data_IF_718001731401
#
_entry.id   IF_718001731401
#
_cell.length_a   1.000
_cell.length_b   1.000
_cell.length_c   1.000
_cell.angle_alpha   90.00
_cell.angle_beta   90.00
_cell.angle_gamma   90.00
#
_symmetry.space_group_name_H-M   'P 1'
#
loop_
_entity.id
_entity.type
_entity.pdbx_description
1 polymer ?
#
# COMPACT_ATOMS: atom_id res chain seq x y z
N UNK A 1 -5.29 6.86 -30.07
CA UNK A 1 -3.77 6.03 -29.98
C UNK A 1 -3.95 6.25 -28.55
N UNK A 2 -3.18 4.61 -28.01
CA UNK A 2 -2.80 4.40 -26.50
C UNK A 2 -2.02 5.44 -26.00
N UNK A 3 -1.91 5.34 -24.42
CA UNK A 3 -1.08 5.85 -24.06
C UNK A 3 0.49 5.25 -23.86
N UNK A 4 0.46 4.10 -24.08
CA UNK A 4 1.54 2.80 -24.06
C UNK A 4 2.41 3.48 -25.63
N UNK A 5 1.67 4.03 -26.68
CA UNK A 5 2.41 4.39 -27.52
C UNK A 5 3.27 5.70 -27.77
N UNK A 6 2.68 6.90 -26.42
CA UNK A 6 3.15 8.23 -26.57
C UNK A 6 4.59 8.12 -25.53
N UNK A 7 5.43 7.14 -25.75
CA UNK A 7 6.54 7.16 -24.93
C UNK A 7 7.54 8.59 -24.64
N UNK A 8 7.49 9.40 -25.64
CA UNK A 8 7.92 10.82 -24.88
C UNK A 8 6.97 11.73 -24.18
N UNK A 9 5.89 11.53 -24.04
CA UNK A 9 4.87 12.15 -23.71
C UNK A 9 5.21 11.37 -22.22
N UNK A 10 5.46 10.39 -22.10
CA UNK A 10 5.35 9.31 -20.89
C UNK A 10 6.50 9.95 -20.09
N UNK A 11 7.75 9.73 -20.45
CA UNK A 11 8.76 10.34 -20.33
C UNK A 11 9.20 11.82 -20.06
N UNK A 12 8.45 12.49 -20.37
CA UNK A 12 7.98 14.00 -20.10
C UNK A 12 7.40 14.19 -18.71
N UNK A 13 6.41 13.41 -18.42
CA UNK A 13 5.35 13.55 -17.56
C UNK A 13 6.17 12.71 -15.86
N UNK A 14 6.82 11.91 -16.49
CA UNK A 14 7.64 11.01 -15.43
C UNK A 14 8.77 12.42 -14.73
N UNK A 15 9.55 13.16 -15.65
CA UNK A 15 10.53 13.79 -15.02
C UNK A 15 9.73 15.13 -14.50
N UNK A 16 8.58 15.98 -14.80
CA UNK A 16 7.69 16.39 -14.42
C UNK A 16 7.49 16.03 -12.88
N UNK A 17 6.53 14.95 -12.74
CA UNK A 17 6.59 14.27 -11.31
C UNK A 17 7.45 14.06 -10.53
N UNK A 18 8.89 14.08 -11.17
CA UNK A 18 9.71 13.44 -10.09
C UNK A 18 10.46 15.50 -9.65
N UNK A 19 10.54 15.90 -10.61
CA UNK A 19 10.94 17.79 -10.36
C UNK A 19 9.87 17.89 -9.66
N UNK A 20 8.25 17.70 -8.99
CA UNK A 20 7.64 17.95 -8.11
C UNK A 20 7.60 17.38 -7.24
N UNK A 21 7.60 16.12 -7.24
CA UNK A 21 8.08 15.44 -5.73
C UNK A 21 9.33 15.70 -4.87
N UNK A 22 10.35 15.82 -5.72
CA UNK A 22 11.62 16.61 -4.93
C UNK A 22 11.05 17.71 -4.16
N UNK A 23 10.32 18.06 -4.35
CA UNK A 23 9.89 19.42 -3.24
C UNK A 23 9.25 19.22 -2.24
N UNK A 24 8.82 17.72 -1.90
CA UNK A 24 8.63 17.00 -0.53
C UNK A 24 9.25 16.42 0.02
N UNK A 25 10.54 17.12 0.52
CA UNK A 25 11.80 16.43 1.07
C UNK A 25 11.66 16.19 2.76
N UNK A 26 10.48 16.10 3.22
CA UNK A 26 10.63 15.80 4.44
C UNK A 26 9.42 14.57 4.32
N UNK A 27 9.01 13.70 3.61
CA UNK A 27 8.40 12.37 3.58
C UNK A 27 9.49 11.63 3.75
N UNK A 28 9.51 10.66 4.67
CA UNK A 28 9.77 9.03 4.66
C UNK A 28 8.80 8.09 4.63
N UNK A 29 9.13 6.88 3.83
CA UNK A 29 8.64 6.12 3.58
C UNK A 29 9.27 4.83 4.39
N UNK A 30 8.61 3.93 5.05
CA UNK A 30 9.18 2.84 5.69
C UNK A 30 8.56 1.74 5.59
N UNK A 31 9.72 0.60 5.35
CA UNK A 31 8.60 -0.90 5.21
C UNK A 31 8.91 -1.61 6.05
N UNK A 32 7.40 -2.32 6.44
CA UNK A 32 7.59 -3.25 8.12
C UNK A 32 7.08 -4.60 7.69
N UNK A 33 7.91 -5.68 7.99
CA UNK A 33 7.19 -6.63 7.54
C UNK A 33 6.85 -7.48 9.33
N UNK A 34 5.55 -8.25 9.41
CA UNK A 34 5.50 -8.43 11.02
C UNK A 34 5.02 -9.68 10.54
N UNK A 35 5.24 -10.78 11.44
CA UNK A 35 4.95 -12.36 11.51
C UNK A 35 4.00 -12.26 12.63
N UNK A 36 3.07 -13.42 13.14
CA UNK A 36 2.57 -13.63 13.95
C UNK A 36 3.34 -14.01 15.30
N UNK A 37 4.87 -14.16 15.03
CA UNK A 37 5.66 -14.18 16.01
C UNK A 37 6.44 -12.79 16.64
N UNK A 38 6.10 -11.71 16.58
CA UNK A 38 6.97 -10.68 16.60
C UNK A 38 6.67 -10.21 18.11
N UNK A 39 8.22 -10.20 18.59
CA UNK A 39 8.42 -9.81 19.59
C UNK A 39 8.76 -8.36 20.40
N UNK A 40 9.07 -7.95 18.61
CA UNK A 40 9.99 -6.59 18.51
C UNK A 40 9.23 -5.77 19.68
N UNK A 41 10.16 -4.52 20.34
CA UNK A 41 9.57 -2.83 21.14
C UNK A 41 8.58 -3.12 19.67
N UNK A 42 7.47 -1.93 20.39
CA UNK A 42 6.26 -1.60 20.02
C UNK A 42 6.64 0.16 19.09
N UNK A 43 7.65 -0.17 17.57
CA UNK A 43 7.94 0.90 17.55
C UNK A 43 6.82 2.40 17.68
N UNK A 44 7.21 3.32 17.78
CA UNK A 44 6.44 4.54 17.95
C UNK A 44 6.91 4.96 16.78
N UNK A 45 5.50 5.90 15.46
CA UNK A 45 5.93 6.42 14.47
C UNK A 45 5.38 8.09 15.07
N UNK A 46 6.09 8.85 14.34
CA UNK A 46 6.54 10.17 13.76
C UNK A 46 5.42 11.07 13.41
N UNK A 47 4.99 12.03 14.10
CA UNK A 47 3.58 12.49 13.80
C UNK A 47 3.55 13.80 13.13
N UNK A 48 3.46 14.09 11.72
CA UNK A 48 2.48 13.15 11.14
C UNK A 48 2.90 12.00 10.58
N UNK A 49 1.67 10.77 10.97
CA UNK A 49 2.01 9.87 9.72
C UNK A 49 0.57 9.12 9.67
N UNK A 50 1.06 7.92 8.55
CA UNK A 50 0.25 7.46 7.61
C UNK A 50 0.30 5.81 7.53
N UNK A 51 -0.29 4.90 7.98
CA UNK A 51 -0.13 3.52 7.64
C UNK A 51 -0.82 3.14 6.48
N UNK A 52 -0.02 2.07 5.81
CA UNK A 52 -0.72 1.98 4.57
C UNK A 52 -0.66 0.14 4.65
N UNK A 53 -1.75 -0.60 4.61
CA UNK A 53 -1.31 -2.26 4.49
C UNK A 53 -1.59 -2.23 3.04
N UNK A 54 -0.36 -3.37 2.18
CA UNK A 54 0.47 -3.31 1.29
C UNK A 54 -0.44 -4.84 0.52
N UNK A 55 -0.08 -6.14 1.70
CA UNK A 55 -0.72 -7.03 1.67
C UNK A 55 -0.17 -8.34 3.11
N UNK A 56 -1.53 -9.19 2.55
CA UNK A 56 -0.93 -10.19 3.99
C UNK A 56 -1.26 -11.21 3.48
N UNK A 57 -0.47 -12.37 4.00
CA UNK A 57 -0.09 -14.10 3.62
C UNK A 57 -0.95 -14.49 5.18
N UNK A 58 -2.14 -14.98 5.10
CA UNK A 58 -2.92 -15.62 5.67
C UNK A 58 -2.37 -17.19 6.51
N UNK A 59 -1.63 -17.63 5.56
CA UNK A 59 -0.97 -19.05 5.99
C UNK A 59 -2.15 -19.96 5.55
N UNK A 60 -1.38 -21.75 5.28
CA UNK A 60 -2.46 -22.52 4.46
C UNK A 60 -3.29 -22.61 5.63
N UNK A 61 -4.63 -23.18 4.50
CA UNK A 61 -6.05 -23.52 5.63
C UNK A 61 -5.97 -24.59 5.52
N UNK A 62 -5.73 -26.13 6.11
CA UNK A 62 -5.41 -27.33 5.82
C UNK A 62 -6.62 -28.32 6.61
N UNK A 63 -7.68 -27.69 7.46
CA UNK A 63 -8.51 -28.30 7.97
C UNK A 63 -9.79 -27.57 8.32
N UNK A 64 -10.66 -27.61 8.52
CA UNK A 64 -12.00 -27.32 9.20
C UNK A 64 -11.92 -26.42 10.26
N UNK A 65 -10.78 -26.48 11.19
CA UNK A 65 -10.72 -25.43 12.36
C UNK A 65 -9.86 -24.43 11.91
N UNK A 66 -8.94 -24.69 11.03
CA UNK A 66 -8.20 -23.55 10.61
C UNK A 66 -9.46 -22.55 9.48
N UNK A 67 -10.58 -23.43 8.95
CA UNK A 67 -11.63 -22.30 8.46
C UNK A 67 -12.10 -21.41 9.36
N UNK A 68 -12.74 -22.79 10.35
CA UNK A 68 -13.32 -21.67 11.51
C UNK A 68 -12.44 -20.32 12.44
N UNK A 69 -11.17 -20.23 12.52
CA UNK A 69 -10.45 -19.65 12.74
C UNK A 69 -10.41 -18.10 11.79
N UNK A 70 -10.03 -18.78 10.50
CA UNK A 70 -10.31 -17.82 9.56
C UNK A 70 -10.95 -16.95 9.44
N UNK A 71 -12.63 -17.63 9.87
CA UNK A 71 -13.50 -16.62 9.76
C UNK A 71 -13.64 -15.80 10.59
N UNK A 72 -13.53 -16.26 11.59
CA UNK A 72 -13.48 -15.44 13.32
C UNK A 72 -12.57 -14.50 13.05
N UNK A 73 -11.01 -14.84 12.29
CA UNK A 73 -10.31 -13.51 12.65
C UNK A 73 -10.71 -12.25 11.28
N UNK A 74 -11.76 -13.13 10.37
CA UNK A 74 -12.46 -11.90 9.16
C UNK A 74 -13.29 -11.42 10.37
N UNK A 75 -14.12 -11.92 11.08
CA UNK A 75 -15.39 -10.96 11.97
C UNK A 75 -14.70 -9.91 12.94
N UNK A 76 -13.50 -10.31 13.37
CA UNK A 76 -12.81 -9.57 13.97
C UNK A 76 -12.17 -8.45 13.77
N UNK A 77 -11.50 -8.58 12.55
CA UNK A 77 -10.61 -7.50 11.93
C UNK A 77 -11.36 -6.38 11.63
N UNK A 78 -10.16 -5.24 12.23
CA UNK A 78 -10.50 -4.08 11.43
C UNK A 78 -10.16 -3.73 10.17
N UNK A 79 -10.68 -3.84 8.65
CA UNK A 79 -10.30 -3.73 7.10
C UNK A 79 -9.51 -2.78 7.48
N UNK A 80 -9.32 -1.72 8.12
CA UNK A 80 -8.23 -0.92 7.23
C UNK A 80 -6.79 -0.82 7.74
N UNK A 81 -6.78 -2.07 8.83
CA UNK A 81 -5.22 -2.64 9.03
C UNK A 81 -5.34 -4.12 8.49
N UNK A 82 -6.25 -4.35 7.91
CA UNK A 82 -5.67 -5.78 7.14
C UNK A 82 -6.81 -6.90 8.20
N UNK A 83 -6.74 -8.48 7.65
CA UNK A 83 -6.92 -9.46 8.64
C UNK A 83 -6.02 -9.74 9.64
N UNK A 84 -6.79 -10.15 10.90
CA UNK A 84 -6.00 -10.63 12.46
C UNK A 84 -5.17 -12.20 12.00
N UNK A 85 -4.52 -12.52 12.40
CA UNK A 85 -4.23 -14.32 12.48
C UNK A 85 -3.20 -14.65 11.00
N UNK A 86 -2.83 -13.55 10.26
CA UNK A 86 -2.14 -13.72 9.21
C UNK A 86 -0.45 -13.81 9.54
N UNK A 87 -0.28 -14.79 9.01
CA UNK A 87 1.15 -15.26 9.56
C UNK A 87 1.88 -14.41 8.95
N UNK A 88 1.91 -13.74 8.15
CA UNK A 88 2.84 -12.65 7.61
C UNK A 88 2.30 -11.24 6.63
N UNK A 89 2.50 -9.70 7.51
CA UNK A 89 2.31 -8.64 6.93
C UNK A 89 3.30 -7.75 6.57
N UNK A 90 2.49 -7.43 5.55
CA UNK A 90 3.54 -6.14 4.95
C UNK A 90 2.65 -4.74 4.98
N UNK A 91 3.30 -3.36 5.51
CA UNK A 91 2.85 -2.65 5.47
C UNK A 91 3.72 -1.68 5.61
N UNK A 92 3.14 -0.26 4.56
CA UNK A 92 3.70 0.71 4.50
C UNK A 92 4.09 1.90 5.68
N UNK A 93 4.71 2.93 6.31
CA UNK A 93 4.60 3.74 7.25
C UNK A 93 5.13 5.34 6.66
N UNK A 94 4.44 6.05 6.32
CA UNK A 94 4.91 7.53 6.33
C UNK A 94 4.94 8.56 6.87
N UNK A 95 5.93 8.96 7.16
CA UNK A 95 6.21 10.09 8.51
C UNK A 95 6.75 11.16 8.06
N UNK A 96 6.32 12.24 8.17
CA UNK A 96 6.34 13.61 7.90
C UNK A 96 5.56 14.82 7.56
N UNK A 97 6.00 16.13 7.34
CA UNK A 97 5.16 16.93 7.34
C UNK A 97 3.94 16.68 6.01
N UNK A 98 4.05 16.65 5.16
CA UNK A 98 3.69 16.53 3.98
C UNK A 98 3.01 15.38 4.20
N UNK A 99 2.87 14.18 5.07
CA UNK A 99 1.99 13.05 4.75
C UNK A 99 0.56 13.14 4.60
N UNK A 100 -0.20 14.55 5.13
CA UNK A 100 -1.51 14.76 4.47
C UNK A 100 -1.41 14.92 3.31
N UNK A 101 -0.76 15.72 2.41
CA UNK A 101 -0.89 15.63 1.19
C UNK A 101 -0.52 14.91 0.56
N UNK A 102 0.74 13.82 0.54
CA UNK A 102 0.94 12.68 -0.23
C UNK A 102 -0.91 11.75 -0.22
N UNK A 103 -1.32 11.57 0.94
CA UNK A 103 -2.55 10.80 0.64
C UNK A 103 -3.39 11.33 -0.22
N UNK A 104 -3.68 12.30 0.59
CA UNK A 104 -4.49 13.07 -0.83
C UNK A 104 -4.15 12.96 -2.63
N UNK A 105 -2.70 12.83 -2.78
CA UNK A 105 -2.71 13.12 -4.24
C UNK A 105 -2.47 11.46 -4.80
N UNK A 106 -2.58 10.69 -3.69
CA UNK A 106 -2.55 9.04 -4.09
C UNK A 106 -3.90 8.49 -3.98
N UNK A 107 -4.42 9.16 -3.07
CA UNK A 107 -5.74 9.05 -3.96
C UNK A 107 -6.83 9.83 -5.02
N UNK A 108 -6.12 10.36 -5.25
CA UNK A 108 -6.64 11.53 -6.15
C UNK A 108 -5.99 10.52 -7.82
N UNK A 109 -4.57 10.14 -7.52
CA UNK A 109 -4.04 9.65 -8.27
C UNK A 109 -5.01 8.00 -8.88
N UNK A 110 -4.72 7.13 -7.17
CA UNK A 110 -5.69 5.97 -7.76
C UNK A 110 -6.98 6.22 -8.46
N UNK A 111 -7.60 7.13 -8.14
CA UNK A 111 -9.21 7.68 -8.53
C UNK A 111 -9.11 8.18 -10.24
N UNK A 112 -7.63 8.50 -10.83
CA UNK A 112 -7.53 8.84 -12.11
C UNK A 112 -7.91 7.08 -13.49
N UNK A 113 -7.69 6.23 -12.43
CA UNK A 113 -8.35 5.32 -13.70
C UNK A 113 -9.25 4.50 -13.26
N UNK A 114 -10.09 4.61 -14.47
CA UNK A 114 -10.98 3.29 -14.28
C UNK A 114 -11.05 1.96 -14.51
N UNK A 115 -12.12 1.29 -14.86
CA UNK A 115 -12.10 -0.36 -14.63
C UNK A 115 -11.10 -0.62 -15.62
N UNK A 116 -11.16 0.17 -17.38
CA UNK A 116 -10.64 -0.52 -18.27
C UNK A 116 -9.37 -0.07 -18.22
N UNK A 117 -9.09 0.53 -17.59
CA UNK A 117 -7.61 1.31 -17.60
C UNK A 117 -6.67 0.59 -16.22
N UNK A 118 -7.15 0.37 -15.18
CA UNK A 118 -6.88 -0.71 -14.11
C UNK A 118 -6.37 -2.09 -14.97
N UNK A 119 -7.03 -2.95 -15.70
CA UNK A 119 -7.05 -3.84 -15.96
C UNK A 119 -4.99 -3.59 -17.59
N UNK A 120 -5.04 -2.69 -17.70
CA UNK A 120 -4.03 -2.92 -18.27
C UNK A 120 -3.02 -2.49 -17.58
N UNK A 121 -2.95 -1.42 -16.46
CA UNK A 121 -2.06 -1.44 -15.79
C UNK A 121 -1.58 -2.53 -14.66
N UNK A 122 -2.65 -3.64 -14.14
CA UNK A 122 -1.85 -4.76 -13.92
C UNK A 122 -1.26 -5.73 -14.69
N UNK A 123 -1.47 -5.48 -16.41
CA UNK A 123 -0.89 -6.29 -17.25
C UNK A 123 0.57 -5.99 -17.40
N UNK A 124 0.82 -4.65 -16.99
CA UNK A 124 2.10 -3.79 -17.37
C UNK A 124 2.80 -4.27 -16.05
N UNK A 125 2.90 -4.16 -15.11
CA UNK A 125 3.41 -5.09 -13.37
C UNK A 125 3.66 -3.24 -12.87
N UNK A 126 3.15 -2.01 -13.38
CA UNK A 126 2.99 -0.91 -12.75
C UNK A 126 1.83 -0.80 -11.24
N UNK A 127 1.25 -1.93 -11.27
CA UNK A 127 0.68 -1.68 -10.03
C UNK A 127 0.52 -3.16 -8.95
#
# INVERSE_FOLDING_TARGET
MAISEQTIEIQRLVKVFESEAAKFHDLQMTLHFVTQNFSGPCQKFSSPNHGIMLWQYYGAIKDETDVELAVTNIEGSDQKWGLRGAELSWFAVIEGEATSLFVRMAKRAGAVFDESETKIAERVGVM
#
